data_IF_939280150151
#
_entry.id   IF_939280150151
#
_cell.length_a   1.000
_cell.length_b   1.000
_cell.length_c   1.000
_cell.angle_alpha   90.00
_cell.angle_beta   90.00
_cell.angle_gamma   90.00
#
_symmetry.space_group_name_H-M   'P 1'
#
loop_
_entity.id
_entity.type
_entity.pdbx_description
1 polymer ?
#
# COMPACT_ATOMS: atom_id res chain seq x y z
N UNK A 1 -21.76 2.38 -6.78
CA UNK A 1 -21.42 3.33 -5.50
C UNK A 1 -20.70 4.46 -6.97
N UNK A 2 -19.65 3.93 -7.70
CA UNK A 2 -18.72 5.48 -8.81
C UNK A 2 -19.97 6.13 -9.21
N UNK A 3 -21.09 5.84 -9.83
CA UNK A 3 -22.00 6.59 -10.21
C UNK A 3 -23.10 7.66 -9.35
N UNK A 4 -23.04 7.02 -7.84
CA UNK A 4 -23.21 8.23 -6.49
C UNK A 4 -22.54 8.95 -6.34
N UNK A 5 -20.91 8.89 -6.37
CA UNK A 5 -19.94 9.58 -6.58
C UNK A 5 -19.88 10.61 -7.32
N UNK A 6 -19.94 10.12 -8.25
CA UNK A 6 -19.97 10.94 -9.60
C UNK A 6 -21.15 12.22 -9.58
N UNK A 7 -22.04 11.52 -9.13
CA UNK A 7 -23.44 12.73 -9.38
C UNK A 7 -23.56 13.44 -8.07
N UNK A 8 -22.63 13.54 -7.40
CA UNK A 8 -22.59 14.46 -6.28
C UNK A 8 -21.85 15.81 -6.81
N UNK A 9 -21.76 15.89 -8.05
CA UNK A 9 -21.04 17.16 -8.26
C UNK A 9 -19.08 17.43 -8.12
N UNK A 10 -18.40 16.50 -7.17
CA UNK A 10 -17.39 16.80 -6.53
C UNK A 10 -16.54 16.04 -7.58
N UNK A 11 -14.92 16.28 -7.44
CA UNK A 11 -14.00 15.09 -8.17
C UNK A 11 -13.45 14.50 -6.74
N UNK A 12 -13.95 13.04 -6.46
CA UNK A 12 -13.65 12.49 -5.72
C UNK A 12 -12.50 11.11 -6.00
N UNK A 13 -11.66 11.08 -5.57
CA UNK A 13 -10.85 10.18 -5.77
C UNK A 13 -11.10 8.29 -4.97
N UNK A 14 -11.20 7.52 -5.88
CA UNK A 14 -11.67 5.80 -6.08
C UNK A 14 -10.45 5.37 -5.83
N UNK A 15 -10.75 4.95 -4.55
CA UNK A 15 -9.53 3.39 -4.30
C UNK A 15 -10.84 2.44 -4.06
N UNK A 16 -10.64 1.39 -4.66
CA UNK A 16 -11.06 0.44 -4.69
C UNK A 16 -10.04 -1.00 -3.74
N UNK A 17 -11.12 -1.34 -2.93
CA UNK A 17 -10.92 -2.14 -1.83
C UNK A 17 -11.65 -3.48 -1.42
N UNK A 18 -11.07 -4.39 -2.77
CA UNK A 18 -11.84 -5.57 -2.69
C UNK A 18 -10.95 -6.97 -3.00
N UNK A 19 -9.80 -7.16 -1.98
CA UNK A 19 -8.85 -7.86 -1.95
C UNK A 19 -7.90 -8.43 -3.50
N UNK A 20 -8.13 -7.91 -4.24
CA UNK A 20 -7.95 -8.71 -5.73
C UNK A 20 -8.86 -9.26 -6.56
N UNK A 21 -10.09 -9.46 -5.57
CA UNK A 21 -10.98 -10.61 -5.58
C UNK A 21 -11.82 -10.02 -6.92
N UNK A 22 -12.18 -10.75 -7.80
CA UNK A 22 -13.21 -10.56 -8.66
C UNK A 22 -12.35 -10.31 -9.87
N UNK A 23 -11.32 -10.84 -10.15
CA UNK A 23 -9.74 -10.29 -11.07
C UNK A 23 -10.59 -9.07 -11.17
N UNK A 24 -10.32 -7.94 -9.94
CA UNK A 24 -10.25 -6.71 -10.22
C UNK A 24 -9.03 -5.77 -11.41
N UNK A 25 -7.74 -6.48 -11.64
CA UNK A 25 -6.64 -6.32 -12.54
C UNK A 25 -7.40 -5.98 -13.55
N UNK A 26 -8.09 -6.79 -14.13
CA UNK A 26 -8.81 -6.25 -15.98
C UNK A 26 -9.78 -5.76 -15.95
N UNK A 27 -10.36 -4.89 -14.91
CA UNK A 27 -11.41 -3.77 -14.73
C UNK A 27 -11.02 -2.59 -13.85
N UNK A 28 -10.24 -2.71 -12.41
CA UNK A 28 -10.32 -1.68 -11.87
C UNK A 28 -9.75 -0.64 -12.47
N UNK A 29 -8.96 -0.26 -13.26
CA UNK A 29 -8.46 0.93 -13.93
C UNK A 29 -9.50 1.57 -14.71
N UNK A 30 -10.83 1.06 -15.17
CA UNK A 30 -11.79 1.47 -15.82
C UNK A 30 -12.69 2.36 -15.12
N UNK A 31 -12.91 2.05 -13.40
CA UNK A 31 -13.85 2.46 -12.63
C UNK A 31 -13.13 3.35 -11.43
N UNK A 32 -11.71 3.16 -11.18
CA UNK A 32 -10.84 3.99 -10.20
C UNK A 32 -10.07 4.11 -10.64
N UNK A 33 -9.66 5.00 -9.65
CA UNK A 33 -8.02 5.40 -9.60
C UNK A 33 -6.95 4.76 -8.90
N UNK A 34 -7.26 3.59 -8.25
CA UNK A 34 -6.70 2.78 -7.64
C UNK A 34 -7.64 1.35 -7.01
N UNK A 35 -6.98 0.23 -7.51
CA UNK A 35 -7.13 -1.41 -6.91
C UNK A 35 -6.42 -1.83 -6.22
N UNK A 36 -6.85 -2.55 -4.70
CA UNK A 36 -5.87 -3.23 -3.74
C UNK A 36 -5.36 -4.45 -4.80
N UNK A 37 -4.66 -5.38 -4.48
CA UNK A 37 -4.11 -6.42 -5.17
C UNK A 37 -4.17 -8.05 -5.06
N UNK A 38 -4.32 -7.66 -2.99
CA UNK A 38 -4.30 -8.49 -2.34
C UNK A 38 -4.93 -8.32 -1.23
N UNK A 39 -5.10 -8.98 -0.03
CA UNK A 39 -5.54 -8.71 1.01
C UNK A 39 -4.64 -7.32 1.70
N UNK A 40 -5.14 -7.54 3.43
CA UNK A 40 -4.28 -6.52 4.12
C UNK A 40 -2.52 -6.79 4.28
N UNK A 41 -1.76 -6.28 4.46
CA UNK A 41 -0.21 -6.15 4.08
C UNK A 41 0.10 -6.21 5.59
N UNK A 42 -0.83 -5.44 6.95
CA UNK A 42 -0.53 -5.91 8.18
C UNK A 42 -1.17 -7.38 8.54
N UNK A 43 -0.83 -8.22 9.70
CA UNK A 43 -1.49 -9.28 9.75
C UNK A 43 -2.73 -9.43 10.51
N UNK A 44 -3.68 -8.74 9.93
CA UNK A 44 -5.23 -9.20 10.57
C UNK A 44 -6.37 -10.26 10.07
N UNK A 45 -5.51 -11.43 9.89
CA UNK A 45 -6.63 -13.03 8.91
C UNK A 45 -6.16 -14.23 10.06
N UNK A 46 -5.53 -13.31 10.77
CA UNK A 46 -5.10 -14.86 11.59
C UNK A 46 -4.13 -15.76 11.17
N UNK A 47 -3.21 -15.19 10.27
CA UNK A 47 -2.10 -15.62 9.47
C UNK A 47 -0.90 -15.02 10.41
N UNK A 48 -0.27 -15.95 11.16
CA UNK A 48 1.19 -15.52 11.43
C UNK A 48 1.57 -14.75 12.52
N UNK A 49 0.95 -13.57 12.81
CA UNK A 49 1.40 -12.76 13.76
C UNK A 49 0.11 -11.89 14.23
N UNK A 50 0.11 -12.18 16.14
CA UNK A 50 -0.57 -11.67 16.48
C UNK A 50 -0.81 -10.17 17.42
N UNK A 51 0.31 -9.57 17.17
CA UNK A 51 0.41 -8.22 17.55
C UNK A 51 0.31 -6.85 16.69
N UNK A 52 -0.04 -7.60 15.57
CA UNK A 52 -0.37 -6.38 14.47
C UNK A 52 1.07 -5.39 13.99
N UNK A 53 1.97 -5.88 13.97
CA UNK A 53 3.43 -5.69 13.73
C UNK A 53 3.44 -5.96 11.84
N UNK A 54 4.49 -4.79 11.40
CA UNK A 54 4.60 -4.97 10.41
C UNK A 54 6.09 -6.13 9.76
N UNK A 55 6.05 -6.94 8.95
CA UNK A 55 6.43 -7.63 8.62
C UNK A 55 7.42 -7.80 7.79
N UNK A 56 9.07 -7.99 7.28
CA UNK A 56 9.69 -8.26 6.17
C UNK A 56 8.97 -9.52 5.11
N UNK A 57 8.42 -10.11 5.81
CA UNK A 57 8.28 -11.74 4.52
C UNK A 57 7.20 -11.02 4.19
N UNK A 58 6.13 -10.01 4.73
CA UNK A 58 5.05 -9.84 3.99
C UNK A 58 5.04 -8.59 2.93
N UNK A 59 5.84 -8.11 3.40
CA UNK A 59 6.15 -6.26 2.49
C UNK A 59 7.10 -7.03 1.63
N UNK A 60 7.82 -8.14 1.38
CA UNK A 60 8.46 -8.63 0.20
C UNK A 60 7.29 -9.51 -0.49
N UNK A 61 6.83 -10.53 -0.05
CA UNK A 61 5.52 -10.96 -0.67
C UNK A 61 4.28 -9.89 -1.58
N UNK A 62 4.07 -8.85 -1.32
CA UNK A 62 3.07 -7.90 -1.47
C UNK A 62 4.13 -7.56 -2.94
N UNK A 63 5.43 -6.87 -2.37
CA UNK A 63 6.24 -6.63 -3.54
C UNK A 63 6.30 -7.36 -4.87
N UNK A 64 6.73 -8.74 -4.14
CA UNK A 64 6.85 -9.38 -5.36
C UNK A 64 5.64 -9.73 -6.07
N UNK A 65 4.64 -9.77 -5.52
CA UNK A 65 3.08 -10.06 -6.53
C UNK A 65 2.43 -8.70 -7.16
N UNK A 66 2.78 -7.62 -6.52
CA UNK A 66 2.62 -5.91 -7.67
C UNK A 66 3.97 -6.27 -8.78
N UNK A 67 5.11 -6.61 -8.57
CA UNK A 67 6.29 -6.62 -9.44
C UNK A 67 5.90 -7.10 -10.80
N UNK A 68 4.58 -8.01 -10.40
CA UNK A 68 4.12 -8.31 -12.04
C UNK A 68 2.83 -7.72 -12.54
N UNK A 69 2.24 -7.00 -11.96
CA UNK A 69 1.71 -5.96 -12.42
C UNK A 69 1.96 -4.34 -12.84
N UNK A 70 3.27 -4.20 -12.75
CA UNK A 70 3.47 -2.55 -13.12
C UNK A 70 3.10 -2.22 -14.82
N UNK A 71 2.68 -3.74 -15.55
CA UNK A 71 2.14 -3.06 -16.63
C UNK A 71 0.96 -2.50 -16.75
N UNK A 72 -0.21 -3.11 -15.46
CA UNK A 72 -1.01 -1.95 -15.05
C UNK A 72 -1.10 -0.87 -14.83
N UNK A 73 0.10 0.14 -14.49
CA UNK A 73 -0.19 1.07 -14.12
C UNK A 73 0.16 2.30 -15.02
N UNK A 74 -1.08 2.87 -14.97
CA UNK A 74 -1.56 4.44 -15.88
C UNK A 74 -1.04 5.35 -14.93
N UNK A 75 -1.36 6.43 -16.38
CA UNK A 75 -1.43 8.04 -15.56
C UNK A 75 -2.75 8.39 -14.46
N UNK A 76 -3.64 7.27 -14.87
CA UNK A 76 -5.51 7.54 -14.21
C UNK A 76 -5.55 6.81 -12.80
N UNK A 77 -4.66 5.67 -13.24
CA UNK A 77 -5.08 3.75 -12.36
C UNK A 77 -3.85 3.14 -11.81
N UNK A 78 -3.51 2.95 -10.84
CA UNK A 78 -2.90 1.90 -10.62
C UNK A 78 -3.13 1.00 -9.85
N UNK A 79 -2.33 -0.20 -9.97
CA UNK A 79 -2.67 -1.61 -8.83
C UNK A 79 -2.19 -0.61 -7.47
N UNK A 80 -3.22 -0.86 -6.06
CA UNK A 80 -2.30 -0.72 -4.47
C UNK A 80 -2.03 -2.32 -4.04
N UNK A 81 -0.49 -1.99 -3.79
CA UNK A 81 -0.13 -3.36 -2.76
C UNK A 81 -0.58 -3.19 -0.64
N UNK A 82 -1.36 -2.42 -0.64
CA UNK A 82 -2.07 -1.55 0.13
C UNK A 82 -1.10 -0.99 1.18
N UNK A 83 -1.15 -0.14 2.52
CA UNK A 83 -0.50 0.67 3.17
C UNK A 83 0.65 0.89 3.38
N UNK A 84 0.84 1.99 3.81
CA UNK A 84 2.53 2.40 4.28
C UNK A 84 2.25 1.67 5.56
N UNK A 85 3.97 1.08 6.47
CA UNK A 85 4.22 0.31 6.94
C UNK A 85 5.32 0.38 8.12
N UNK A 86 5.87 1.57 7.28
CA UNK A 86 7.34 2.38 7.64
C UNK A 86 7.31 2.98 9.40
N UNK A 87 7.84 2.40 10.19
CA UNK A 87 7.87 2.60 11.56
C UNK A 87 6.71 1.61 12.55
N UNK A 88 6.36 0.71 11.76
CA UNK A 88 5.14 0.03 12.94
C UNK A 88 6.35 -1.29 13.19
N UNK A 89 6.88 -0.82 13.84
CA UNK A 89 8.16 -1.82 15.33
C UNK A 89 8.95 -2.59 14.77
N UNK A 90 8.21 -4.06 14.08
CA UNK A 90 9.08 -5.14 13.84
C UNK A 90 9.96 -5.22 12.34
N UNK A 91 10.50 -3.91 12.00
CA UNK A 91 11.26 -3.72 10.78
C UNK A 91 12.38 -2.86 11.24
N UNK A 92 13.60 -3.69 10.85
CA UNK A 92 15.00 -2.84 10.78
C UNK A 92 14.95 -1.21 9.91
N UNK A 93 15.93 -0.65 10.13
CA UNK A 93 16.30 0.51 10.01
C UNK A 93 16.74 0.32 7.89
N UNK A 94 17.26 -0.95 7.88
CA UNK A 94 17.51 -1.23 6.51
C UNK A 94 16.11 -1.79 5.54
N UNK A 95 14.91 -2.27 6.26
CA UNK A 95 13.75 -2.40 5.88
C UNK A 95 12.84 -1.55 5.92
N UNK A 96 12.66 -0.71 6.67
CA UNK A 96 12.07 0.21 6.47
C UNK A 96 12.51 1.61 5.52
N UNK A 97 13.62 1.97 5.31
CA UNK A 97 13.86 2.20 3.92
C UNK A 97 13.65 1.69 2.60
N UNK A 98 13.76 0.26 2.61
CA UNK A 98 13.19 -0.60 1.40
C UNK A 98 12.49 -0.58 1.45
N UNK A 99 11.41 -0.88 2.25
CA UNK A 99 10.07 -0.54 2.09
C UNK A 99 9.55 0.79 1.36
N UNK A 100 9.83 1.67 2.07
CA UNK A 100 9.25 3.27 1.27
C UNK A 100 9.68 3.19 -0.02
N UNK A 101 11.53 3.21 -0.23
CA UNK A 101 11.83 3.23 -1.77
C UNK A 101 10.96 2.06 -2.82
N UNK A 102 10.23 0.78 -2.09
CA UNK A 102 9.66 0.33 -3.23
C UNK A 102 8.30 0.70 -3.38
N UNK A 103 8.18 0.71 -2.24
CA UNK A 103 6.28 1.38 -2.40
C UNK A 103 6.17 2.93 -3.41
N UNK A 104 7.62 3.47 -3.59
CA UNK A 104 7.66 4.93 -4.91
C UNK A 104 8.06 4.36 -5.68
N UNK A 105 8.88 3.62 -5.84
CA UNK A 105 9.27 3.20 -7.29
C UNK A 105 8.20 2.39 -7.62
N UNK A 106 7.27 1.12 -7.43
CA UNK A 106 5.90 1.13 -7.32
C UNK A 106 4.69 1.63 -7.79
N UNK A 107 4.73 3.54 -7.57
CA UNK A 107 3.75 3.89 -7.60
C UNK A 107 2.85 3.70 -6.45
N UNK A 108 3.19 2.89 -5.58
CA UNK A 108 2.23 2.74 -4.13
C UNK A 108 1.10 3.58 -4.01
N UNK A 109 -0.05 3.36 -3.28
CA UNK A 109 -0.48 4.47 -2.32
C UNK A 109 0.11 4.83 -1.30
N UNK A 110 0.58 5.89 -0.57
CA UNK A 110 0.85 6.72 0.59
C UNK A 110 0.18 6.70 1.29
N UNK A 111 -0.94 5.66 1.99
CA UNK A 111 -1.84 6.39 3.25
C UNK A 111 -0.59 5.45 4.38
N UNK A 112 -0.26 6.13 5.49
CA UNK A 112 -0.12 5.94 6.33
C UNK A 112 -0.70 4.97 7.43
N UNK A 113 -0.59 3.62 7.45
CA UNK A 113 -1.81 2.65 8.43
C UNK A 113 -1.46 2.92 10.10
N UNK A 114 -0.12 3.22 10.59
CA UNK A 114 -0.31 4.23 12.32
C UNK A 114 1.05 4.45 12.35
N UNK A 115 1.16 5.48 12.99
CA UNK A 115 1.85 6.17 13.52
C UNK A 115 2.23 6.30 14.44
N UNK A 116 3.14 5.80 15.28
CA UNK A 116 3.92 6.20 16.46
C UNK A 116 4.48 7.16 16.43
N UNK A 117 3.71 8.28 17.19
CA UNK A 117 4.67 9.55 17.31
C UNK A 117 6.70 9.39 17.51
N UNK A 118 6.97 8.86 16.46
CA UNK A 118 8.67 8.95 16.97
C UNK A 118 9.09 8.87 15.09
N UNK A 119 9.21 10.11 14.46
CA UNK A 119 10.09 10.43 13.41
C UNK A 119 11.39 10.89 13.70
N UNK A 120 12.05 9.47 14.27
CA UNK A 120 13.40 10.01 14.59
C UNK A 120 14.31 9.25 13.31
N UNK A 121 13.58 9.04 11.81
CA UNK A 121 15.08 9.01 11.16
C UNK A 121 14.86 10.29 10.32
N UNK A 122 14.61 11.15 10.58
CA UNK A 122 15.66 12.20 9.95
C UNK A 122 16.34 12.80 11.23
N UNK A 123 16.16 12.55 12.54
CA UNK A 123 16.78 13.06 13.51
C UNK A 123 18.65 12.16 13.67
N UNK A 124 18.76 11.57 13.13
CA UNK A 124 19.79 10.53 13.43
C UNK A 124 21.06 11.01 12.38
N UNK A 125 20.86 12.30 11.30
CA UNK A 125 21.67 12.78 10.73
C UNK A 125 22.49 13.33 10.68
N UNK A 126 22.63 14.12 11.94
CA UNK A 126 23.09 15.33 12.77
C UNK A 126 24.19 15.01 13.96
N UNK A 127 24.91 13.64 13.88
CA UNK A 127 26.26 13.42 15.08
C UNK A 127 26.91 12.89 13.49
N UNK A 128 27.62 13.61 12.92
CA UNK A 128 28.83 13.65 12.91
C UNK A 128 29.93 15.20 13.05
#
# INVERSE_FOLDING_TARGET
>A
MLHALQSTGHPIYVSICNWGSASVSTWGNAIGNSYRISCDISPGRGELQTDGRAEWSRIAEFVNMNSFRMNEVGFWGRPDPDIFEVGNGNLTPAENRAHFALWVIMKGLFYWGRMYVSLQFISSYNER
#
